data_IF_070207961281
#
_entry.id   IF_070207961281
#
_cell.length_a   1.000
_cell.length_b   1.000
_cell.length_c   1.000
_cell.angle_alpha   90.00
_cell.angle_beta   90.00
_cell.angle_gamma   90.00
#
_symmetry.space_group_name_H-M   'P 1'
#
loop_
_entity.id
_entity.type
_entity.pdbx_description
1 polymer ?
#
# COMPACT_ATOMS: atom_id res chain seq x y z
N UNK A 1 -5.94 -8.62 24.23
CA UNK A 1 -4.81 -7.83 22.73
C UNK A 1 -5.20 -8.42 21.26
N UNK A 2 -5.40 -7.32 20.84
CA UNK A 2 -6.24 -7.20 19.42
C UNK A 2 -5.27 -6.88 18.52
N UNK A 3 -5.05 -7.70 17.56
CA UNK A 3 -3.82 -7.11 16.21
C UNK A 3 -4.15 -6.11 15.35
N UNK A 4 -3.58 -4.81 15.96
CA UNK A 4 -3.90 -3.68 15.30
C UNK A 4 -3.14 -2.99 13.80
N UNK A 5 -2.09 -3.86 13.17
CA UNK A 5 -1.51 -4.04 11.95
C UNK A 5 -0.64 -4.94 11.84
N UNK A 6 -1.16 -4.92 10.77
CA UNK A 6 -0.92 -6.38 9.84
C UNK A 6 0.20 -5.71 8.67
N UNK A 7 1.57 -6.15 8.35
CA UNK A 7 2.93 -5.70 7.54
C UNK A 7 2.50 -7.57 6.64
N UNK A 8 2.47 -7.60 5.53
CA UNK A 8 2.94 -8.50 4.67
C UNK A 8 3.41 -8.11 3.37
N UNK A 9 4.30 -7.23 3.73
CA UNK A 9 5.19 -6.31 1.90
C UNK A 9 5.93 -7.75 1.30
N UNK A 10 5.65 -7.71 -0.05
CA UNK A 10 6.49 -8.40 -0.92
C UNK A 10 6.28 -9.80 -1.11
N UNK A 11 4.80 -10.39 -0.67
CA UNK A 11 4.72 -11.72 -0.37
C UNK A 11 3.79 -12.55 -1.50
N UNK A 12 4.05 -11.66 -2.80
CA UNK A 12 3.73 -12.40 -3.95
C UNK A 12 2.29 -13.29 -3.76
N UNK A 13 1.11 -12.37 -4.40
CA UNK A 13 0.18 -12.72 -4.96
C UNK A 13 -0.71 -13.32 -3.17
N UNK A 14 -0.18 -12.94 -2.46
CA UNK A 14 -0.96 -13.16 -1.06
C UNK A 14 -2.85 -12.76 -1.42
N UNK A 15 -3.26 -13.86 -1.62
CA UNK A 15 -5.26 -13.71 -1.26
C UNK A 15 -5.21 -14.07 -0.36
N UNK A 16 -5.24 -12.60 0.55
CA UNK A 16 -5.74 -13.19 2.53
C UNK A 16 -7.40 -13.98 1.81
N UNK A 17 -7.76 -14.46 2.17
CA UNK A 17 -9.13 -15.17 2.27
C UNK A 17 -9.46 -14.75 3.34
N UNK A 18 -10.37 -13.15 3.68
CA UNK A 18 -11.21 -12.54 4.21
C UNK A 18 -12.60 -12.93 4.47
N UNK A 19 -12.76 -13.96 4.34
CA UNK A 19 -13.77 -14.68 4.90
C UNK A 19 -13.68 -15.43 6.75
N UNK A 20 -13.58 -14.25 7.56
CA UNK A 20 -14.64 -14.51 8.79
C UNK A 20 -15.19 -13.54 9.21
N UNK A 21 -16.84 -13.68 9.86
CA UNK A 21 -17.52 -12.77 10.77
C UNK A 21 -16.56 -12.49 12.73
N UNK A 22 -15.40 -12.35 12.20
CA UNK A 22 -14.41 -11.73 13.39
C UNK A 22 -12.82 -11.39 13.36
N UNK A 23 -12.70 -10.84 12.22
CA UNK A 23 -11.22 -10.15 11.80
C UNK A 23 -11.39 -9.36 13.23
N UNK A 24 -10.09 -9.19 13.62
CA UNK A 24 -9.58 -8.27 15.07
C UNK A 24 -9.71 -6.45 14.23
N UNK A 25 -10.23 -5.58 15.13
CA UNK A 25 -9.95 -4.08 14.57
C UNK A 25 -8.47 -3.98 13.90
N UNK A 26 -8.45 -3.87 12.69
CA UNK A 26 -7.25 -3.90 12.02
C UNK A 26 -7.34 -2.34 11.68
N UNK A 27 -6.46 -1.44 12.16
CA UNK A 27 -6.10 -0.03 11.75
C UNK A 27 -5.18 -0.25 11.02
N UNK A 28 -4.03 -0.83 10.42
CA UNK A 28 -2.90 -0.70 9.74
C UNK A 28 -2.80 -2.09 8.91
N UNK A 29 -2.71 -1.80 7.51
CA UNK A 29 -2.71 -3.23 6.53
C UNK A 29 -1.66 -2.70 5.61
N UNK A 30 -0.47 -3.50 5.38
CA UNK A 30 0.73 -3.37 4.63
C UNK A 30 0.59 -4.64 3.29
N UNK A 31 0.05 -4.70 2.56
CA UNK A 31 0.34 -6.09 1.79
C UNK A 31 0.95 -6.21 0.03
N UNK A 32 1.52 -4.64 -0.12
CA UNK A 32 1.96 -4.05 -0.98
C UNK A 32 3.33 -4.81 -1.55
N UNK A 33 3.15 -5.25 -2.91
CA UNK A 33 4.43 -6.14 -3.69
C UNK A 33 4.64 -5.55 -4.83
N UNK A 34 6.46 -5.47 -4.89
CA UNK A 34 6.76 -4.24 -5.79
C UNK A 34 7.48 -5.47 -6.37
N UNK A 35 7.18 -7.04 -6.70
CA UNK A 35 7.58 -7.65 -7.38
C UNK A 35 7.03 -7.43 -9.05
N UNK A 36 7.91 -8.24 -9.76
CA UNK A 36 7.01 -8.27 -11.56
C UNK A 36 5.96 -9.41 -11.47
N UNK A 37 4.78 -9.50 -11.93
CA UNK A 37 3.88 -10.11 -12.57
C UNK A 37 2.86 -10.42 -11.22
N UNK A 38 2.77 -9.12 -10.10
CA UNK A 38 1.82 -9.34 -8.54
C UNK A 38 0.42 -8.88 -9.29
N UNK A 39 -0.57 -9.60 -8.84
CA UNK A 39 -2.10 -9.61 -9.25
C UNK A 39 -1.91 -8.09 -8.05
N UNK A 40 -3.20 -7.41 -9.07
CA UNK A 40 -3.80 -6.44 -8.15
C UNK A 40 -4.70 -7.08 -6.68
N UNK A 41 -4.85 -6.56 -5.71
CA UNK A 41 -5.29 -6.58 -4.65
C UNK A 41 -7.07 -6.48 -4.73
N UNK A 42 -8.09 -7.46 -4.27
CA UNK A 42 -9.21 -7.22 -3.87
C UNK A 42 -9.39 -6.15 -3.37
N UNK A 43 -9.84 -4.70 -3.14
CA UNK A 43 -10.00 -3.83 -2.69
C UNK A 43 -11.08 -4.33 -1.85
N UNK A 44 -12.48 -4.87 -2.46
CA UNK A 44 -13.57 -4.92 -1.93
C UNK A 44 -13.34 -5.64 -0.91
N UNK A 45 -13.25 -6.82 -0.99
CA UNK A 45 -13.02 -7.46 0.17
C UNK A 45 -11.82 -7.02 1.28
N UNK A 46 -11.16 -6.30 1.33
CA UNK A 46 -10.17 -5.71 2.38
C UNK A 46 -11.27 -4.75 2.90
N UNK A 47 -11.29 -3.70 2.08
CA UNK A 47 -13.05 -3.19 2.72
C UNK A 47 -13.87 -3.17 3.78
N UNK A 48 -13.84 -4.64 3.07
CA UNK A 48 -15.32 -5.19 3.72
C UNK A 48 -14.76 -5.82 5.34
N UNK A 49 -13.66 -6.26 5.03
CA UNK A 49 -13.22 -7.13 6.12
C UNK A 49 -12.55 -6.18 7.38
N UNK A 50 -12.05 -4.87 6.53
CA UNK A 50 -11.39 -4.09 7.85
C UNK A 50 -12.15 -2.47 7.55
N UNK A 51 -13.56 -2.20 7.87
CA UNK A 51 -13.86 -1.32 7.78
C UNK A 51 -13.28 0.04 8.16
N UNK A 52 -12.54 0.10 9.57
CA UNK A 52 -11.64 0.90 9.83
C UNK A 52 -10.24 1.36 9.88
N UNK A 53 -9.71 0.87 8.92
CA UNK A 53 -8.81 0.92 8.32
C UNK A 53 -7.98 2.38 8.00
N UNK A 54 -7.24 2.80 9.32
CA UNK A 54 -6.66 4.05 9.08
C UNK A 54 -5.16 4.16 8.02
N UNK A 55 -4.62 2.89 7.76
CA UNK A 55 -3.25 3.00 6.64
C UNK A 55 -3.90 1.57 6.09
N UNK A 56 -3.39 1.86 4.83
CA UNK A 56 -3.44 0.77 3.47
C UNK A 56 -2.72 1.07 2.48
N UNK A 57 -1.65 -0.16 2.55
CA UNK A 57 -0.71 -0.44 1.09
C UNK A 57 -1.24 -1.44 0.77
N UNK A 58 -1.62 -1.67 -0.66
CA UNK A 58 -1.54 -2.20 -1.46
C UNK A 58 -1.34 -1.99 -3.19
N UNK A 59 -1.19 -3.20 -4.07
CA UNK A 59 -1.29 -3.10 -5.44
C UNK A 59 -2.52 -2.47 -5.63
N UNK A 60 -3.25 -1.66 -6.57
CA UNK A 60 -4.46 -1.10 -6.92
C UNK A 60 -4.40 -1.82 -8.99
N UNK A 61 -5.73 -2.47 -9.20
CA UNK A 61 -5.91 -2.01 -10.80
C UNK A 61 -7.22 -2.46 -10.85
N UNK A 62 -8.01 -1.94 -12.36
CA UNK A 62 -9.68 -1.44 -12.26
C UNK A 62 -9.98 -0.69 -11.22
N UNK A 63 -11.02 -1.21 -10.71
CA UNK A 63 -11.80 -0.40 -10.15
C UNK A 63 -11.78 -0.39 -8.52
N UNK A 64 -11.17 0.94 -8.12
CA UNK A 64 -10.97 1.30 -6.87
C UNK A 64 -11.89 1.84 -5.82
N UNK A 65 -13.12 2.11 -6.82
CA UNK A 65 -14.01 3.16 -5.98
C UNK A 65 -14.35 2.92 -4.44
N UNK A 66 -13.87 1.15 -4.20
CA UNK A 66 -14.66 0.74 -3.06
C UNK A 66 -13.76 1.12 -1.49
N UNK A 67 -12.57 2.03 -2.34
CA UNK A 67 -11.83 2.55 -0.84
C UNK A 67 -12.54 3.93 -0.84
N UNK A 68 -13.64 4.34 -1.25
CA UNK A 68 -14.18 5.52 -0.86
C UNK A 68 -15.08 5.38 0.75
N UNK A 69 -15.69 3.82 0.96
CA UNK A 69 -16.16 3.56 2.07
C UNK A 69 -15.11 3.51 3.58
N UNK A 70 -13.42 4.20 3.24
CA UNK A 70 -12.80 4.18 4.21
C UNK A 70 -12.61 5.80 4.27
N UNK A 71 -13.19 6.55 3.65
CA UNK A 71 -13.34 8.36 3.41
C UNK A 71 -13.18 8.60 4.78
N UNK A 72 -13.55 8.26 6.09
CA UNK A 72 -13.57 9.10 7.62
C UNK A 72 -12.85 8.54 8.06
N UNK A 73 -11.97 7.08 8.19
CA UNK A 73 -10.94 6.54 8.83
C UNK A 73 -9.63 6.85 7.90
N UNK A 74 -9.30 6.42 6.97
CA UNK A 74 -8.01 6.32 6.26
C UNK A 74 -7.35 7.46 5.79
N UNK A 75 -6.16 7.53 6.81
CA UNK A 75 -5.35 8.84 6.93
C UNK A 75 -3.70 8.13 6.02
N UNK A 76 -3.94 7.18 5.63
CA UNK A 76 -2.71 7.12 4.76
C UNK A 76 -2.85 6.06 3.90
N UNK A 77 -2.62 6.24 2.46
CA UNK A 77 -3.28 5.45 1.56
C UNK A 77 -1.36 5.56 0.54
N UNK A 78 -0.99 3.97 0.41
CA UNK A 78 0.22 3.60 -0.11
C UNK A 78 0.27 2.62 -1.67
N UNK A 79 0.20 2.83 -2.53
CA UNK A 79 -0.70 2.42 -3.69
C UNK A 79 0.42 2.32 -4.77
N UNK A 80 0.60 0.98 -5.46
CA UNK A 80 1.05 0.36 -6.63
C UNK A 80 0.08 0.64 -7.18
N UNK A 81 0.66 1.31 -8.42
CA UNK A 81 -0.86 1.32 -9.81
C UNK A 81 -0.32 -0.22 -11.17
N UNK A 82 -1.42 -0.45 -11.42
CA UNK A 82 -1.17 -1.34 -12.46
C UNK A 82 -1.23 -0.59 -13.92
N UNK A 83 -2.07 0.64 -14.01
CA UNK A 83 -2.19 1.01 -15.31
C UNK A 83 -2.69 2.55 -15.12
N UNK A 84 -2.66 3.20 -16.07
CA UNK A 84 -3.21 4.67 -16.01
C UNK A 84 -4.25 4.48 -16.38
N UNK A 85 -5.24 3.49 -16.01
CA UNK A 85 -6.73 4.08 -15.75
C UNK A 85 -7.32 3.80 -14.82
N UNK A 86 -6.38 3.13 -13.91
CA UNK A 86 -6.39 2.94 -12.45
C UNK A 86 -5.99 4.19 -12.17
N UNK A 87 -5.00 4.26 -11.76
CA UNK A 87 -4.48 5.72 -11.68
C UNK A 87 -5.40 7.28 -12.18
N UNK A 88 -6.25 7.07 -12.99
CA UNK A 88 -7.01 8.11 -13.47
C UNK A 88 -8.03 7.82 -12.49
N UNK A 89 -9.07 6.88 -12.05
CA UNK A 89 -9.91 6.75 -11.57
C UNK A 89 -9.79 6.82 -10.17
N UNK A 90 -8.61 6.46 -9.45
CA UNK A 90 -8.04 6.93 -8.53
C UNK A 90 -7.79 8.63 -8.21
N UNK A 91 -7.27 9.23 -8.84
CA UNK A 91 -7.37 10.77 -8.86
C UNK A 91 -8.62 11.04 -8.86
N UNK A 92 -9.26 10.91 -10.04
CA UNK A 92 -10.34 11.58 -10.36
C UNK A 92 -11.77 11.14 -9.45
N UNK A 93 -11.85 9.98 -9.14
CA UNK A 93 -13.26 9.22 -8.42
C UNK A 93 -12.87 9.14 -6.60
N UNK A 94 -12.14 8.98 -6.66
CA UNK A 94 -11.79 8.40 -5.35
C UNK A 94 -11.33 9.11 -4.10
N UNK A 95 -9.96 9.71 -4.74
CA UNK A 95 -9.38 10.68 -3.86
C UNK A 95 -9.99 12.12 -3.17
N UNK A 96 -10.87 12.54 -4.14
CA UNK A 96 -11.78 13.53 -3.82
C UNK A 96 -12.66 13.37 -2.60
N UNK A 97 -13.05 12.19 -2.68
CA UNK A 97 -13.91 11.49 -1.54
C UNK A 97 -13.15 11.25 -0.01
N UNK A 98 -11.82 10.95 -0.03
CA UNK A 98 -11.55 10.58 0.82
C UNK A 98 -10.63 11.94 1.80
N UNK A 99 -11.72 12.37 2.06
CA UNK A 99 -11.96 13.73 3.36
C UNK A 99 -11.00 13.58 4.64
N UNK A 100 -10.35 12.32 5.18
CA UNK A 100 -10.05 12.32 5.84
C UNK A 100 -7.93 11.80 5.33
N UNK A 101 -7.67 11.87 4.40
CA UNK A 101 -6.65 11.56 4.09
C UNK A 101 -5.68 12.10 3.61
N UNK A 102 -4.55 11.84 4.68
CA UNK A 102 -3.51 13.07 4.77
C UNK A 102 -1.73 13.14 4.08
N UNK A 103 -1.93 11.30 3.70
CA UNK A 103 -0.85 11.50 2.80
C UNK A 103 -0.90 10.13 1.69
N UNK A 104 -0.84 10.30 0.69
CA UNK A 104 -0.84 9.66 -0.58
C UNK A 104 0.81 9.31 -0.74
N UNK A 105 1.29 7.73 -0.94
CA UNK A 105 2.54 7.23 -1.64
C UNK A 105 2.07 6.44 -2.96
N UNK A 106 2.65 6.86 -4.13
CA UNK A 106 2.08 6.24 -4.88
C UNK A 106 3.35 5.90 -5.55
N UNK A 107 3.41 4.37 -6.05
CA UNK A 107 4.18 3.82 -6.40
C UNK A 107 4.00 2.93 -7.83
N UNK A 108 4.93 3.84 -8.97
CA UNK A 108 5.02 3.37 -10.10
C UNK A 108 5.98 2.18 -10.44
N UNK A 109 5.36 0.89 -11.67
CA UNK A 109 6.18 0.54 -12.07
C UNK A 109 7.86 0.56 -12.34
N UNK A 110 7.88 1.94 -13.45
CA UNK A 110 9.15 2.21 -14.09
C UNK A 110 9.54 3.82 -13.16
N UNK A 111 10.79 3.83 -13.28
CA UNK A 111 11.33 5.59 -13.09
C UNK A 111 10.49 6.41 -14.30
N UNK A 112 10.43 5.79 -15.37
CA UNK A 112 9.91 6.92 -16.34
C UNK A 112 8.24 7.24 -16.27
N UNK A 113 7.91 6.71 -14.87
CA UNK A 113 6.65 7.16 -14.77
C UNK A 113 6.16 7.97 -13.93
N UNK A 114 7.73 8.63 -12.81
CA UNK A 114 7.30 9.20 -11.96
C UNK A 114 7.31 10.25 -11.99
N UNK A 115 7.28 11.11 -12.84
CA UNK A 115 7.42 12.49 -13.08
C UNK A 115 5.83 12.77 -13.32
N UNK A 116 4.98 11.47 -14.24
CA UNK A 116 3.80 11.72 -15.10
C UNK A 116 2.66 11.48 -13.73
N UNK A 117 3.21 10.42 -12.85
CA UNK A 117 2.34 10.02 -11.87
C UNK A 117 2.51 11.52 -10.61
N UNK A 118 3.41 12.00 -10.85
CA UNK A 118 3.38 13.11 -9.61
C UNK A 118 2.42 14.53 -10.10
N UNK A 119 2.69 14.90 -11.19
CA UNK A 119 1.67 15.64 -12.05
C UNK A 119 0.19 15.13 -11.78
N UNK A 120 -0.08 14.32 -12.28
CA UNK A 120 -1.21 13.38 -12.00
C UNK A 120 -2.14 13.97 -10.46
N UNK A 121 -1.28 13.64 -9.73
CA UNK A 121 -1.24 13.80 -8.23
C UNK A 121 -1.33 14.52 -7.46
N UNK A 122 -1.04 15.80 -8.06
CA UNK A 122 -0.14 16.65 -7.48
C UNK A 122 -1.27 17.69 -7.40
N UNK A 123 -1.48 18.31 -5.84
CA UNK A 123 -1.99 19.13 -4.86
C UNK A 123 -3.78 17.88 -4.72
N UNK A 124 -3.90 16.69 -5.02
CA UNK A 124 -4.88 16.03 -4.50
C UNK A 124 -5.19 15.57 -3.27
N UNK A 125 -3.97 15.26 -2.44
CA UNK A 125 -3.92 15.65 -0.83
C UNK A 125 -2.71 16.19 -0.11
N UNK A 126 -2.98 16.33 0.96
CA UNK A 126 -1.66 17.30 1.90
C UNK A 126 -0.52 17.11 1.63
N UNK A 127 -0.22 15.34 1.63
CA UNK A 127 1.34 14.90 1.39
C UNK A 127 1.47 13.96 0.27
N UNK A 128 1.98 13.76 -0.71
CA UNK A 128 2.63 13.31 -1.52
C UNK A 128 3.44 13.08 -1.71
N UNK A 129 4.04 11.33 -2.05
CA UNK A 129 5.41 11.22 -2.97
C UNK A 129 5.45 10.07 -3.40
N UNK A 130 6.07 10.29 -4.38
CA UNK A 130 5.93 9.67 -5.54
C UNK A 130 7.20 8.31 -6.25
N UNK A 131 7.20 7.35 -6.10
CA UNK A 131 8.75 6.61 -6.23
C UNK A 131 8.44 5.27 -7.14
N UNK A 132 9.30 4.98 -7.60
CA UNK A 132 9.21 3.62 -8.50
C UNK A 132 9.49 2.30 -7.41
N UNK A 133 8.55 1.15 -8.23
CA UNK A 133 9.08 -0.22 -7.34
C UNK A 133 10.74 -0.09 -7.55
N UNK A 134 11.70 0.00 -8.25
CA UNK A 134 12.65 -0.38 -7.89
C UNK A 134 13.96 0.54 -6.59
N UNK A 135 13.26 1.71 -6.59
CA UNK A 135 13.55 2.51 -5.46
C UNK A 135 13.04 1.55 -4.27
N UNK A 136 12.00 1.07 -3.88
CA UNK A 136 10.86 0.54 -3.03
C UNK A 136 11.80 -0.39 -2.58
N UNK A 137 12.20 -1.31 -3.71
CA UNK A 137 12.74 -2.78 -3.03
C UNK A 137 14.54 -2.10 -3.14
N UNK A 138 15.07 -1.80 -3.57
CA UNK A 138 16.25 -1.08 -2.93
C UNK A 138 16.42 -0.50 -1.35
N UNK A 139 15.42 0.03 -0.84
CA UNK A 139 15.56 0.39 0.09
C UNK A 139 14.53 -1.08 1.10
N UNK A 140 14.03 -1.63 0.66
CA UNK A 140 13.85 -2.80 1.35
C UNK A 140 15.34 -3.65 1.94
N UNK A 141 16.04 -3.97 0.51
CA UNK A 141 17.14 -4.46 0.80
C UNK A 141 18.26 -4.08 1.56
N UNK A 142 18.25 -2.39 1.10
CA UNK A 142 19.18 -1.83 2.17
C UNK A 142 19.42 -2.01 4.12
N UNK A 143 17.40 -2.01 3.95
CA UNK A 143 16.94 -2.24 5.93
C UNK A 143 17.58 -3.48 5.95
N UNK A 144 17.14 -4.54 5.06
CA UNK A 144 17.67 -5.86 5.39
C UNK A 144 18.62 -5.98 5.86
N UNK A 145 20.20 -5.57 4.73
CA UNK A 145 21.30 -5.18 5.07
C UNK A 145 22.00 -4.92 6.51
N UNK A 146 21.49 -3.67 6.79
CA UNK A 146 21.39 -3.31 7.87
C UNK A 146 21.15 -3.73 9.05
N UNK A 147 19.77 -4.52 9.29
CA UNK A 147 19.78 -5.30 10.02
C UNK A 147 20.67 -6.60 10.55
N UNK A 148 20.66 -7.28 9.89
CA UNK A 148 22.01 -8.24 9.19
C UNK A 148 23.15 -7.59 10.02
N UNK A 149 23.61 -6.51 9.37
CA UNK A 149 24.64 -6.65 9.38
C UNK A 149 24.99 -5.46 11.77
N UNK A 150 23.69 -5.45 12.00
CA UNK A 150 23.06 -5.25 13.14
C UNK A 150 23.11 -6.08 14.37
N UNK A 151 22.18 -7.46 13.84
CA UNK A 151 22.12 -8.32 14.37
C UNK A 151 23.78 -9.21 14.43
N UNK A 152 24.46 -8.84 13.61
CA UNK A 152 25.93 -9.37 13.27
C UNK A 152 26.50 -8.83 14.65
N UNK A 153 26.57 -7.60 14.70
CA UNK A 153 27.43 -6.68 16.19
C UNK A 153 26.67 -6.89 17.29
N UNK A 154 25.39 -7.65 17.02
CA UNK A 154 24.99 -8.13 18.53
C UNK A 154 25.18 -9.49 19.02
N UNK A 155 25.61 -10.49 17.90
CA UNK A 155 25.71 -12.12 18.34
C UNK A 155 24.29 -12.42 17.59
N UNK A 156 22.96 -11.81 17.34
CA UNK A 156 22.22 -12.16 17.01
C UNK A 156 21.92 -13.24 16.18
N UNK A 157 21.48 -14.48 15.73
CA UNK A 157 21.01 -15.05 14.85
C UNK A 157 19.85 -14.79 14.19
N UNK A 158 19.69 -14.29 12.90
CA UNK A 158 18.60 -14.01 11.78
C UNK A 158 18.04 -15.51 11.57
N UNK A 159 17.27 -16.79 11.45
CA UNK A 159 16.98 -17.73 11.32
C UNK A 159 16.49 -17.32 9.97
N UNK A 160 16.99 -17.50 8.32
CA UNK A 160 16.52 -17.82 7.30
C UNK A 160 15.40 -17.90 6.73
#
# INVERSE_FOLDING_TARGET
>A
PGLASLQLPNNGALRVPFTCSSMPPLLSLDILCCKGGSAPQDVGAIVAAFPHLEELALHLGGDCSTLIRLQESLRRLCVRLSDASTAQELAVRVLPSLASLQRLDVIVPWKGDVAAAEQRFRGLVPSIAVRCCGEVRDMAVMWTVKVESLCDGLGLVLEK
#
